data_IF_367840880071
#
_entry.id   IF_367840880071
#
_cell.length_a   1.000
_cell.length_b   1.000
_cell.length_c   1.000
_cell.angle_alpha   90.00
_cell.angle_beta   90.00
_cell.angle_gamma   90.00
#
_symmetry.space_group_name_H-M   'P 1'
#
loop_
_entity.id
_entity.type
_entity.pdbx_description
1 polymer ?
#
# COMPACT_ATOMS: atom_id res chain seq x y z
N UNK A 1 9.83 -12.55 -35.44
CA UNK A 1 10.35 -12.80 -34.52
C UNK A 1 8.82 -12.29 -33.66
N UNK A 2 8.44 -13.34 -32.94
CA UNK A 2 7.16 -13.05 -32.15
C UNK A 2 7.23 -11.89 -31.27
N UNK A 3 6.31 -11.27 -31.13
CA UNK A 3 6.89 -9.80 -29.68
C UNK A 3 6.48 -10.82 -28.41
N UNK A 4 7.57 -10.77 -27.39
CA UNK A 4 7.05 -10.82 -26.32
C UNK A 4 6.11 -10.16 -25.37
N UNK A 5 6.11 -11.20 -24.42
CA UNK A 5 5.20 -10.76 -22.82
C UNK A 5 5.95 -9.90 -22.14
N UNK A 6 5.78 -8.93 -21.58
CA UNK A 6 6.02 -8.26 -20.22
C UNK A 6 5.34 -8.56 -19.02
N UNK A 7 5.94 -9.03 -18.13
CA UNK A 7 5.28 -9.15 -16.70
C UNK A 7 5.86 -8.28 -15.71
N UNK A 8 5.21 -7.53 -15.25
CA UNK A 8 5.45 -6.65 -14.22
C UNK A 8 4.87 -7.59 -13.03
N UNK A 9 5.76 -7.48 -11.59
CA UNK A 9 5.00 -7.98 -10.87
C UNK A 9 5.39 -7.36 -9.20
N UNK A 10 4.61 -7.18 -8.25
CA UNK A 10 5.06 -6.40 -7.23
C UNK A 10 5.73 -7.34 -6.08
N UNK A 11 7.10 -7.47 -5.93
CA UNK A 11 7.41 -7.94 -5.59
C UNK A 11 8.46 -9.13 -5.48
N UNK A 12 9.90 -9.35 -5.43
CA UNK A 12 10.55 -10.79 -6.17
C UNK A 12 10.03 -12.10 -5.63
N UNK A 13 8.83 -12.21 -4.68
CA UNK A 13 8.89 -13.78 -3.79
C UNK A 13 7.47 -13.77 -5.46
N UNK A 14 6.73 -13.14 -5.79
CA UNK A 14 5.80 -13.38 -6.46
C UNK A 14 6.35 -13.74 -8.32
N UNK A 15 7.67 -12.78 -8.55
CA UNK A 15 8.23 -13.25 -9.51
C UNK A 15 8.93 -14.74 -9.90
N UNK A 16 9.34 -15.00 -8.41
CA UNK A 16 10.31 -15.73 -8.38
C UNK A 16 9.56 -16.87 -8.82
N UNK A 17 8.06 -16.97 -7.76
CA UNK A 17 6.84 -17.98 -8.09
C UNK A 17 6.41 -17.92 -9.79
N UNK A 18 6.26 -17.01 -10.59
CA UNK A 18 6.09 -17.06 -11.34
C UNK A 18 6.95 -17.85 -12.60
N UNK A 19 8.44 -17.59 -12.33
CA UNK A 19 9.35 -18.24 -12.71
C UNK A 19 9.88 -19.12 -12.80
N UNK A 20 9.22 -20.47 -11.66
CA UNK A 20 8.77 -21.50 -11.13
C UNK A 20 7.80 -22.02 -11.76
N UNK A 21 7.20 -21.74 -12.30
CA UNK A 21 5.56 -22.05 -13.13
C UNK A 21 5.89 -21.78 -14.59
N UNK A 22 6.76 -21.44 -15.12
CA UNK A 22 7.04 -21.44 -17.17
C UNK A 22 6.52 -20.44 -17.32
N UNK A 23 5.83 -19.39 -16.94
CA UNK A 23 5.36 -18.20 -17.42
C UNK A 23 6.15 -17.82 -18.41
N UNK A 24 5.56 -17.79 -20.01
CA UNK A 24 6.44 -16.96 -20.94
C UNK A 24 6.45 -15.80 -21.09
N UNK A 25 7.73 -15.20 -21.13
CA UNK A 25 7.67 -13.61 -21.17
C UNK A 25 9.00 -12.84 -20.53
N UNK A 26 9.50 -12.10 -20.43
CA UNK A 26 10.21 -11.25 -19.60
C UNK A 26 9.88 -11.05 -18.26
N UNK A 27 10.28 -10.80 -16.82
CA UNK A 27 9.91 -10.18 -15.79
C UNK A 27 10.19 -8.96 -15.30
N UNK A 28 9.77 -8.41 -14.98
CA UNK A 28 10.26 -7.17 -14.22
C UNK A 28 9.92 -7.29 -13.13
N UNK A 29 10.39 -6.66 -11.95
CA UNK A 29 10.08 -6.83 -10.81
C UNK A 29 9.53 -5.36 -10.04
N UNK A 30 8.83 -5.19 -9.68
CA UNK A 30 8.76 -3.20 -8.86
C UNK A 30 8.70 -3.93 -7.31
N UNK A 31 9.44 -3.51 -6.88
CA UNK A 31 10.04 -3.57 -5.92
C UNK A 31 9.99 -2.13 -4.96
N UNK A 32 9.11 -1.60 -4.60
CA UNK A 32 8.43 -0.44 -4.04
C UNK A 32 7.61 -0.62 -3.36
N UNK A 33 7.96 0.39 -1.95
CA UNK A 33 6.86 0.60 -0.76
C UNK A 33 6.58 1.99 -1.36
N UNK A 34 5.47 2.71 -1.72
CA UNK A 34 4.87 3.88 -2.45
C UNK A 34 3.87 4.15 -1.36
N UNK A 35 3.32 2.99 -0.95
CA UNK A 35 2.15 3.69 0.16
C UNK A 35 2.60 4.02 1.51
N UNK A 36 3.79 4.32 1.36
CA UNK A 36 4.65 5.03 2.63
C UNK A 36 5.82 5.88 2.33
N UNK A 37 6.10 7.29 2.63
CA UNK A 37 7.20 7.91 2.87
C UNK A 37 6.62 8.94 1.60
N UNK A 38 7.40 10.14 1.17
CA UNK A 38 7.26 10.90 -0.08
C UNK A 38 7.54 10.47 -1.70
N UNK A 39 6.51 10.87 -2.57
CA UNK A 39 6.41 10.30 -4.00
C UNK A 39 6.15 11.55 -4.37
N UNK A 40 7.05 11.39 -5.70
CA UNK A 40 6.72 12.27 -6.64
C UNK A 40 5.92 11.42 -8.12
N UNK A 41 5.12 12.76 -8.63
CA UNK A 41 4.63 11.99 -10.24
C UNK A 41 5.47 11.76 -11.14
N UNK A 42 6.93 12.02 -11.42
CA UNK A 42 7.68 11.12 -12.29
C UNK A 42 8.76 10.19 -10.91
N UNK A 43 8.10 9.10 -10.97
CA UNK A 43 9.04 7.76 -10.01
C UNK A 43 9.91 7.68 -10.85
N UNK A 44 10.58 8.20 -12.13
CA UNK A 44 11.75 8.09 -12.76
C UNK A 44 13.20 8.68 -12.77
N UNK A 45 12.61 10.10 -11.72
CA UNK A 45 13.16 10.66 -11.43
C UNK A 45 14.48 11.16 -10.61
N UNK A 46 15.50 11.66 -11.13
CA UNK A 46 16.74 11.84 -9.97
C UNK A 46 15.89 12.12 -8.73
N UNK A 47 15.29 13.37 -8.49
CA UNK A 47 14.31 13.96 -7.66
C UNK A 47 13.96 12.92 -6.70
N UNK A 48 12.93 11.99 -7.43
CA UNK A 48 12.09 10.68 -6.93
C UNK A 48 12.85 9.87 -6.06
N UNK A 49 14.22 9.38 -6.48
CA UNK A 49 14.95 8.33 -5.76
C UNK A 49 16.20 8.86 -4.88
N UNK A 50 16.30 10.10 -4.66
CA UNK A 50 17.14 11.22 -3.80
C UNK A 50 15.82 11.24 -2.60
N UNK A 51 14.85 11.48 -2.83
CA UNK A 51 13.60 11.62 -2.10
C UNK A 51 13.26 10.34 -1.45
N UNK A 52 13.38 8.67 -2.12
CA UNK A 52 12.76 7.23 -1.45
C UNK A 52 14.22 6.91 -0.82
N UNK A 53 15.47 6.87 -0.88
CA UNK A 53 16.80 7.11 -0.62
C UNK A 53 16.55 7.52 1.01
N UNK A 54 16.37 8.84 1.41
CA UNK A 54 16.45 9.51 2.18
C UNK A 54 15.35 8.74 3.39
N UNK A 55 14.15 8.60 2.43
CA UNK A 55 13.25 8.06 3.22
C UNK A 55 13.05 6.71 4.12
N UNK A 56 13.74 6.13 3.14
CA UNK A 56 13.89 4.23 3.58
C UNK A 56 15.02 4.10 4.81
N UNK A 57 16.63 5.31 4.68
CA UNK A 57 17.44 5.50 5.76
C UNK A 57 17.06 6.05 7.07
N UNK A 58 16.05 7.25 7.39
CA UNK A 58 15.43 8.23 8.12
C UNK A 58 14.47 7.26 9.07
N UNK A 59 13.68 6.21 8.14
CA UNK A 59 12.79 5.88 8.22
C UNK A 59 12.84 4.46 9.34
N UNK A 60 13.66 3.52 8.16
CA UNK A 60 14.01 2.28 8.16
C UNK A 60 14.93 1.77 8.77
N UNK A 61 16.21 2.52 8.74
CA UNK A 61 17.63 2.57 8.84
C UNK A 61 18.44 1.49 7.68
N UNK A 62 17.88 1.18 6.39
CA UNK A 62 18.72 0.57 5.32
C UNK A 62 18.63 1.44 4.18
N UNK A 63 19.37 0.82 3.17
CA UNK A 63 19.67 1.65 2.05
C UNK A 63 18.76 1.16 1.07
N UNK A 64 18.54 2.13 -0.03
CA UNK A 64 17.69 1.83 -0.95
C UNK A 64 18.24 0.97 -1.75
N UNK A 65 17.42 0.40 -2.72
CA UNK A 65 18.43 -0.17 -4.07
C UNK A 65 18.33 0.27 -5.43
N UNK A 66 18.65 1.62 -5.60
CA UNK A 66 18.49 2.73 -6.24
C UNK A 66 19.32 1.94 -7.59
N UNK A 67 20.69 1.24 -7.33
CA UNK A 67 21.05 0.42 -8.99
C UNK A 67 19.98 -0.36 -9.70
N UNK A 68 19.57 -1.31 -8.75
CA UNK A 68 18.89 -2.37 -8.89
C UNK A 68 17.35 -2.09 -9.48
N UNK A 69 16.59 -0.77 -8.75
CA UNK A 69 15.48 0.20 -9.33
C UNK A 69 15.62 0.31 -10.89
N UNK A 70 16.86 1.43 -10.77
CA UNK A 70 16.93 1.78 -12.19
C UNK A 70 16.93 0.69 -13.29
N UNK A 71 18.20 -0.44 -13.03
CA UNK A 71 17.95 -1.36 -14.00
C UNK A 71 17.01 -1.64 -14.56
N UNK A 72 15.83 -1.75 -13.68
CA UNK A 72 14.35 -2.63 -13.92
C UNK A 72 13.68 -1.23 -14.60
N UNK A 73 13.72 0.07 -14.11
CA UNK A 73 13.34 1.51 -14.66
C UNK A 73 13.65 1.27 -16.57
N UNK A 74 14.74 1.15 -16.47
CA UNK A 74 15.55 1.20 -17.99
C UNK A 74 14.85 0.44 -18.82
N UNK A 75 14.27 -0.90 -18.18
CA UNK A 75 14.13 -1.68 -19.24
C UNK A 75 12.82 -1.36 -20.07
N UNK A 76 12.00 -0.59 -19.62
CA UNK A 76 10.89 -0.13 -19.80
C UNK A 76 11.03 1.29 -21.14
N UNK A 77 12.32 1.11 -21.34
CA UNK A 77 12.57 2.60 -22.09
C UNK A 77 12.52 2.33 -24.14
N UNK A 78 12.35 0.43 -24.35
CA UNK A 78 12.06 0.06 -25.15
C UNK A 78 10.62 -0.58 -24.80
N UNK A 79 9.76 -0.44 -24.30
CA UNK A 79 8.39 -0.93 -23.74
C UNK A 79 7.28 -1.30 -24.94
N UNK A 80 7.30 -0.16 -26.25
CA UNK A 80 6.85 -0.40 -27.35
C UNK A 80 7.19 -2.48 -28.10
N UNK A 81 8.48 -2.79 -27.91
CA UNK A 81 8.60 -3.95 -28.38
C UNK A 81 7.63 -5.12 -27.92
N UNK A 82 7.00 -5.00 -26.86
CA UNK A 82 6.47 -6.19 -26.16
C UNK A 82 4.91 -6.14 -27.14
N UNK A 83 4.36 -7.04 -27.17
CA UNK A 83 3.03 -7.44 -27.56
C UNK A 83 2.22 -6.32 -26.29
N UNK A 84 2.33 -6.96 -25.54
CA UNK A 84 1.49 -6.89 -24.46
C UNK A 84 2.21 -6.52 -22.73
N UNK A 85 1.33 -5.92 -21.98
CA UNK A 85 2.35 -6.20 -20.52
C UNK A 85 1.01 -6.63 -19.56
N UNK A 86 1.47 -7.56 -18.88
CA UNK A 86 0.55 -8.10 -17.40
C UNK A 86 0.88 -7.37 -16.29
N UNK A 87 0.34 -7.15 -15.99
CA UNK A 87 0.40 -6.24 -14.35
C UNK A 87 -0.19 -7.56 -13.25
N UNK A 88 0.70 -7.70 -12.52
CA UNK A 88 0.10 -8.42 -11.07
C UNK A 88 0.70 -8.11 -10.23
N UNK A 89 -0.41 -7.74 -9.57
CA UNK A 89 -0.79 -6.70 -8.20
C UNK A 89 -2.19 -6.95 -7.26
N UNK A 90 -1.90 -7.41 -5.66
CA UNK A 90 -2.78 -7.55 -5.24
C UNK A 90 -3.98 -6.79 -4.99
N UNK A 91 -4.66 -7.22 -4.09
CA UNK A 91 -6.06 -6.43 -3.49
C UNK A 91 -5.98 -5.26 -2.45
N UNK A 92 -4.88 -5.01 -2.22
CA UNK A 92 -4.42 -4.08 -0.99
C UNK A 92 -3.90 -3.12 -1.09
N UNK A 93 -3.84 -2.13 -0.58
CA UNK A 93 -3.55 -0.56 -0.56
C UNK A 93 -1.99 -0.51 -1.01
N UNK A 94 -0.85 -1.52 -0.18
CA UNK A 94 0.48 -1.69 -0.80
C UNK A 94 0.38 -1.82 -2.45
N UNK A 95 0.02 -2.61 -2.54
CA UNK A 95 0.10 -3.20 -4.25
C UNK A 95 -0.86 -2.30 -4.73
N UNK A 96 -1.91 -1.56 -4.85
CA UNK A 96 -2.61 -0.27 -5.76
C UNK A 96 -1.76 0.93 -5.82
N UNK A 97 -1.28 1.35 -4.46
CA UNK A 97 -0.32 2.45 -4.87
C UNK A 97 1.00 2.50 -5.73
N UNK A 98 1.19 0.95 -5.92
CA UNK A 98 2.03 0.76 -6.51
C UNK A 98 1.75 0.70 -8.31
N UNK A 99 0.62 0.09 -8.20
CA UNK A 99 0.18 -0.70 -9.56
C UNK A 99 -0.09 0.94 -10.07
N UNK A 100 -0.54 2.09 -10.01
CA UNK A 100 -1.34 3.14 -9.77
C UNK A 100 -0.35 4.42 -10.60
N UNK A 101 1.00 4.07 -9.80
CA UNK A 101 2.41 4.55 -10.21
C UNK A 101 3.23 3.74 -11.06
N UNK A 102 3.14 2.10 -11.01
CA UNK A 102 3.43 1.71 -12.79
C UNK A 102 2.90 1.89 -14.03
N UNK A 103 1.40 2.03 -13.73
CA UNK A 103 0.54 2.68 -15.07
C UNK A 103 0.85 4.38 -15.48
N UNK A 104 1.15 5.26 -14.37
CA UNK A 104 1.55 6.21 -14.81
C UNK A 104 3.20 6.25 -15.27
N UNK A 105 4.21 5.83 -14.74
CA UNK A 105 5.48 5.55 -15.13
C UNK A 105 5.11 4.24 -16.82
N UNK A 106 4.55 3.84 -17.08
CA UNK A 106 3.97 3.34 -18.15
C UNK A 106 4.04 4.41 -19.19
N UNK A 107 2.79 5.18 -19.12
CA UNK A 107 2.54 6.26 -19.93
C UNK A 107 3.40 7.17 -20.03
N UNK A 108 4.39 7.55 -19.51
CA UNK A 108 5.30 8.22 -19.25
C UNK A 108 6.85 7.94 -20.49
N UNK A 109 6.76 6.72 -20.17
CA UNK A 109 7.91 5.81 -21.23
C UNK A 109 6.61 5.48 -22.29
N UNK A 110 5.89 6.58 -22.69
CA UNK A 110 4.50 5.95 -23.90
C UNK A 110 4.33 4.71 -24.86
N UNK A 111 3.88 4.10 -23.29
CA UNK A 111 3.31 2.57 -23.92
C UNK A 111 2.35 2.22 -24.50
N UNK A 112 2.29 2.38 -25.79
CA UNK A 112 1.40 2.25 -26.58
C UNK A 112 0.70 0.49 -26.89
N UNK A 113 0.95 -0.22 -26.18
CA UNK A 113 0.82 -2.12 -25.99
C UNK A 113 -0.43 -1.85 -24.87
N UNK A 114 -0.98 -2.92 -24.90
CA UNK A 114 -2.59 -3.30 -24.26
C UNK A 114 -2.03 -3.85 -22.72
N UNK A 115 -2.25 -3.08 -21.91
CA UNK A 115 -2.06 -3.55 -20.74
C UNK A 115 -3.37 -4.15 -19.88
N UNK A 116 -2.82 -5.38 -18.98
CA UNK A 116 -3.82 -6.59 -18.56
C UNK A 116 -3.63 -6.33 -17.27
N UNK A 117 -4.50 -6.60 -16.60
CA UNK A 117 -4.46 -6.87 -14.75
C UNK A 117 -4.73 -8.40 -14.26
N UNK A 118 -3.49 -8.64 -13.52
CA UNK A 118 -3.75 -10.13 -12.96
C UNK A 118 -3.82 -9.75 -11.17
N UNK A 119 -5.10 -9.81 -11.26
CA UNK A 119 -5.16 -9.32 -9.61
C UNK A 119 -6.17 -10.42 -8.61
N UNK A 120 -5.25 -10.81 -7.12
CA UNK A 120 -6.02 -11.58 -6.61
C UNK A 120 -7.27 -11.36 -5.29
N UNK A 121 -7.73 -11.52 -4.84
CA UNK A 121 -8.38 -11.12 -3.44
C UNK A 121 -9.51 -12.62 -3.11
N UNK A 122 -10.55 -12.35 -3.39
CA UNK A 122 -11.80 -13.50 -3.10
C UNK A 122 -11.20 -14.67 -3.84
N UNK A 123 -11.25 -15.75 -3.49
CA UNK A 123 -11.29 -16.78 -4.02
C UNK A 123 -12.50 -18.02 -3.59
N UNK A 124 -13.69 -18.31 -4.39
CA UNK A 124 -14.57 -18.78 -4.65
C UNK A 124 -14.09 -20.34 -3.75
N UNK A 125 -15.18 -20.06 -2.69
CA UNK A 125 -14.89 -21.27 -1.99
C UNK A 125 -14.30 -21.04 -0.37
N UNK A 126 -13.58 -20.20 -0.22
CA UNK A 126 -12.63 -20.09 0.13
C UNK A 126 -12.69 -18.37 1.26
N UNK A 127 -12.03 -18.95 2.94
CA UNK A 127 -12.58 -17.83 3.54
C UNK A 127 -11.37 -16.53 3.57
N UNK A 128 -11.87 -15.32 3.18
CA UNK A 128 -10.64 -14.21 3.29
C UNK A 128 -10.13 -13.59 2.25
N UNK A 129 -9.66 -13.19 1.92
CA UNK A 129 -8.43 -12.54 1.16
C UNK A 129 -7.48 -12.89 0.55
N UNK A 130 -7.07 -14.03 -0.82
CA UNK A 130 -5.40 -14.18 -0.55
C UNK A 130 -4.68 -12.91 -1.77
N UNK A 131 -3.38 -13.42 -1.28
CA UNK A 131 -2.47 -12.65 -2.02
C UNK A 131 -1.88 -13.76 -3.48
N UNK A 132 -1.48 -13.10 -4.73
CA UNK A 132 -0.72 -13.77 -5.38
C UNK A 132 0.24 -15.10 -5.14
N UNK A 133 0.70 -15.01 -4.20
CA UNK A 133 1.74 -15.63 -3.78
C UNK A 133 1.10 -16.51 -3.21
N UNK A 134 0.03 -16.74 -2.52
CA UNK A 134 -0.94 -17.75 -1.90
C UNK A 134 -1.20 -18.68 -2.53
N UNK A 135 -1.30 -18.02 -3.85
CA UNK A 135 -2.19 -19.22 -4.97
C UNK A 135 -1.40 -20.25 -5.02
N UNK A 136 -2.50 -21.65 -5.33
CA UNK A 136 -1.88 -22.63 -6.10
C UNK A 136 -1.59 -22.61 -7.33
N UNK A 137 -1.05 -23.13 -7.82
CA UNK A 137 -0.47 -23.12 -9.80
C UNK A 137 -1.45 -23.24 -10.60
N UNK A 138 -2.16 -24.05 -10.05
CA UNK A 138 -3.44 -24.12 -11.00
C UNK A 138 -4.40 -22.68 -10.78
N UNK A 139 -4.98 -22.35 -9.62
CA UNK A 139 -5.35 -20.84 -9.30
C UNK A 139 -4.99 -19.66 -9.63
N UNK A 140 -3.35 -19.25 -10.01
CA UNK A 140 -2.63 -18.57 -10.55
C UNK A 140 -2.77 -18.54 -12.08
N UNK A 141 -2.73 -19.63 -12.58
CA UNK A 141 -2.99 -19.82 -13.77
C UNK A 141 -4.29 -19.40 -14.63
N UNK A 142 -5.59 -19.59 -13.45
CA UNK A 142 -6.74 -19.46 -13.92
C UNK A 142 -7.13 -17.84 -13.77
N UNK A 143 -6.51 -17.09 -12.82
CA UNK A 143 -6.27 -15.48 -12.67
C UNK A 143 -5.56 -15.15 -13.78
N UNK A 144 -4.23 -15.64 -14.74
CA UNK A 144 -3.68 -15.77 -15.75
C UNK A 144 -4.59 -15.71 -16.65
N UNK A 145 -5.93 -16.81 -16.68
CA UNK A 145 -6.47 -16.41 -18.22
C UNK A 145 -7.60 -15.83 -17.65
N UNK A 146 -8.21 -15.37 -17.11
CA UNK A 146 -9.37 -14.48 -16.61
C UNK A 146 -8.36 -12.96 -16.43
N UNK A 147 -7.51 -12.64 -17.13
CA UNK A 147 -6.72 -11.19 -16.58
C UNK A 147 -7.79 -10.24 -17.54
N UNK A 148 -7.25 -9.42 -16.57
CA UNK A 148 -9.14 -7.91 -17.30
C UNK A 148 -8.07 -7.08 -18.36
N UNK A 149 -8.42 -6.65 -19.51
CA UNK A 149 -7.90 -5.76 -20.34
C UNK A 149 -8.01 -4.61 -19.57
N UNK A 150 -7.50 -3.07 -19.07
CA UNK A 150 -7.45 -2.23 -18.86
C UNK A 150 -7.93 -1.47 -19.99
N UNK A 151 -8.98 -0.45 -19.40
CA UNK A 151 -9.77 0.29 -20.49
C UNK A 151 -9.33 1.71 -20.67
N UNK A 152 -9.15 2.83 -21.53
CA UNK A 152 -8.61 4.24 -21.21
C UNK A 152 -9.08 4.69 -20.77
N UNK A 153 -10.64 4.63 -20.36
CA UNK A 153 -11.09 5.13 -18.19
C UNK A 153 -10.59 4.24 -17.33
N UNK A 154 -9.75 2.99 -17.16
CA UNK A 154 -9.10 2.44 -15.98
C UNK A 154 -7.81 3.43 -16.02
N UNK A 155 -7.37 3.27 -17.22
CA UNK A 155 -5.92 3.58 -17.51
C UNK A 155 -5.57 5.57 -16.79
N UNK A 156 -6.58 6.12 -17.40
CA UNK A 156 -7.02 7.71 -16.87
C UNK A 156 -7.39 7.55 -15.48
N UNK A 157 -7.89 7.33 -15.18
CA UNK A 157 -8.12 6.73 -13.53
C UNK A 157 -6.99 6.70 -12.65
N UNK A 158 -6.33 5.52 -12.81
CA UNK A 158 -4.90 5.10 -12.64
C UNK A 158 -3.86 6.25 -12.36
N UNK A 159 -3.41 7.17 -13.60
CA UNK A 159 -3.34 8.86 -13.48
C UNK A 159 -3.46 9.42 -12.79
N UNK A 160 -4.54 9.54 -12.77
CA UNK A 160 -5.39 10.14 -11.61
C UNK A 160 -5.39 10.54 -10.50
N UNK A 161 -5.54 9.21 -9.86
CA UNK A 161 -4.93 8.80 -8.69
C UNK A 161 -3.87 9.00 -8.11
N UNK A 162 -2.69 8.50 -9.21
CA UNK A 162 -1.69 8.98 -8.38
C UNK A 162 -1.49 10.08 -8.63
N UNK A 163 -1.77 11.28 -9.48
CA UNK A 163 -1.09 12.40 -9.84
C UNK A 163 -1.78 12.74 -8.17
N UNK A 164 -3.04 12.87 -8.04
CA UNK A 164 -3.63 13.04 -6.54
C UNK A 164 -2.94 12.70 -5.31
N UNK A 165 -2.54 11.51 -5.65
CA UNK A 165 -1.70 10.96 -4.36
C UNK A 165 -0.27 11.92 -4.20
N UNK A 166 0.30 11.76 -4.97
CA UNK A 166 1.64 12.84 -5.42
C UNK A 166 1.29 14.25 -4.95
N UNK A 167 0.20 14.48 -4.60
CA UNK A 167 -0.24 16.16 -3.91
C UNK A 167 -0.38 16.03 -3.13
N UNK A 168 -0.91 17.64 -2.13
CA UNK A 168 -1.23 17.70 -0.53
C UNK A 168 -2.54 17.93 -0.33
N UNK A 169 -3.78 17.10 -1.68
CA UNK A 169 -5.00 17.51 -1.13
C UNK A 169 -5.41 15.92 -1.59
N UNK A 170 -5.61 15.21 -0.56
CA UNK A 170 -6.18 13.60 -0.55
C UNK A 170 -7.52 13.33 -0.23
N UNK A 171 -8.30 14.28 -0.21
CA UNK A 171 -9.98 14.74 -0.33
C UNK A 171 -9.99 14.93 -1.93
N UNK A 172 -9.52 14.73 -2.60
CA UNK A 172 -9.38 14.74 -3.98
C UNK A 172 -9.59 13.43 -4.70
N UNK A 173 -9.29 12.24 -3.78
CA UNK A 173 -9.88 10.73 -3.79
C UNK A 173 -10.91 10.06 -3.63
N UNK A 174 -11.75 11.03 -2.95
CA UNK A 174 -12.80 10.67 -2.66
C UNK A 174 -13.85 10.22 -3.31
N UNK A 175 -14.29 11.16 -4.80
CA UNK A 175 -14.79 11.28 -5.86
C UNK A 175 -14.15 9.90 -6.73
N UNK A 176 -13.08 9.68 -6.64
CA UNK A 176 -12.71 8.13 -7.23
C UNK A 176 -12.84 7.03 -6.80
N UNK A 177 -13.10 7.11 -5.44
CA UNK A 177 -13.70 5.81 -4.28
C UNK A 177 -14.99 5.56 -5.13
N UNK A 178 -16.01 6.48 -5.39
CA UNK A 178 -17.39 5.44 -6.03
C UNK A 178 -17.40 5.58 -7.77
N UNK A 179 -16.07 5.48 -8.37
CA UNK A 179 -16.12 5.61 -9.86
C UNK A 179 -16.09 4.30 -10.38
N UNK A 180 -17.19 3.51 -10.92
CA UNK A 180 -16.47 2.33 -11.57
C UNK A 180 -15.38 2.06 -12.22
N UNK A 181 -14.67 1.19 -12.29
CA UNK A 181 -13.89 0.88 -13.03
C UNK A 181 -13.30 -0.77 -12.80
N UNK A 182 -12.61 -1.32 -13.82
CA UNK A 182 -12.14 -2.96 -13.64
C UNK A 182 -10.80 -2.67 -12.21
N UNK A 183 -10.47 -2.05 -11.63
CA UNK A 183 -9.78 -2.11 -10.62
C UNK A 183 -10.44 -2.34 -9.90
N UNK A 184 -11.10 -4.13 -9.14
CA UNK A 184 -12.02 -4.02 -8.05
C UNK A 184 -11.76 -4.00 -6.55
N UNK A 185 -10.55 -3.53 -6.18
CA UNK A 185 -10.23 -3.22 -4.95
C UNK A 185 -10.02 -2.05 -4.79
N UNK A 186 -9.75 -0.88 -6.35
CA UNK A 186 -8.87 0.50 -5.79
C UNK A 186 -9.80 1.20 -5.00
N UNK A 187 -11.18 0.85 -4.87
CA UNK A 187 -12.24 1.65 -3.98
C UNK A 187 -12.06 1.40 -2.39
N UNK A 188 -12.11 0.61 -2.16
CA UNK A 188 -11.52 -0.31 -0.93
C UNK A 188 -9.98 0.08 -0.12
N UNK A 189 -8.86 -0.10 -1.48
CA UNK A 189 -7.69 0.84 -1.03
C UNK A 189 -7.87 1.98 -0.76
N UNK A 190 -8.92 3.51 -1.61
CA UNK A 190 -8.10 3.99 -0.90
C UNK A 190 -9.17 4.62 0.34
N UNK A 191 -9.99 4.13 0.59
CA UNK A 191 -10.60 4.15 1.87
C UNK A 191 -9.79 3.59 2.87
N UNK A 192 -8.92 2.59 2.47
CA UNK A 192 -7.80 2.35 3.48
C UNK A 192 -7.00 3.52 3.87
N UNK A 193 -6.78 3.98 2.51
CA UNK A 193 -5.85 5.31 2.38
C UNK A 193 -6.32 6.11 3.39
N UNK A 194 -7.08 6.53 3.10
CA UNK A 194 -8.28 7.77 3.88
C UNK A 194 -7.97 7.71 5.45
N UNK A 195 -8.08 6.47 6.05
CA UNK A 195 -8.16 6.00 6.88
C UNK A 195 -6.44 5.47 8.35
N UNK A 196 -5.93 6.07 7.47
CA UNK A 196 -4.35 5.90 8.17
C UNK A 196 -4.21 7.29 8.61
N UNK A 197 -4.99 8.55 8.32
CA UNK A 197 -4.84 9.86 8.96
C UNK A 197 -5.69 9.58 10.58
N UNK A 198 -5.00 10.60 11.23
CA UNK A 198 -5.54 10.67 12.70
C UNK A 198 -7.20 10.60 12.70
N UNK A 199 -7.50 9.37 13.72
CA UNK A 199 -9.57 10.05 13.70
C UNK A 199 -9.14 11.22 14.82
N UNK A 200 -10.31 12.10 14.33
CA UNK A 200 -10.51 13.59 15.12
C UNK A 200 -10.91 13.39 16.88
N UNK A 201 -11.73 12.01 16.97
CA UNK A 201 -11.93 11.05 18.59
C UNK A 201 -10.80 10.84 19.09
N UNK A 202 -9.89 10.06 18.72
CA UNK A 202 -8.61 9.78 19.67
C UNK A 202 -7.09 9.90 18.98
N UNK A 203 -6.99 10.53 17.63
CA UNK A 203 -5.92 10.97 17.34
C UNK A 203 -5.10 9.57 17.33
N UNK A 204 -5.89 8.47 16.74
CA UNK A 204 -5.26 7.02 16.41
C UNK A 204 -5.94 6.90 14.95
N UNK A 205 -5.00 6.74 14.04
CA UNK A 205 -5.71 5.97 12.68
C UNK A 205 -6.29 5.16 13.23
N UNK A 206 -7.09 4.35 12.18
CA UNK A 206 -8.11 3.10 11.91
C UNK A 206 -6.85 1.79 12.26
N UNK A 207 -5.56 1.60 11.86
CA UNK A 207 -5.39 0.41 11.96
C UNK A 207 -4.18 0.91 13.66
N UNK A 208 -3.97 1.60 14.38
CA UNK A 208 -3.43 2.31 15.06
C UNK A 208 -4.51 1.23 16.35
N UNK A 209 -5.62 1.75 16.30
CA UNK A 209 -6.89 1.91 16.63
C UNK A 209 -7.07 0.03 16.74
N UNK A 210 -6.74 -0.67 15.84
CA UNK A 210 -7.54 -1.69 15.83
C UNK A 210 -6.86 -3.02 16.03
N UNK A 211 -5.44 -2.26 16.42
CA UNK A 211 -3.69 -2.49 17.17
C UNK A 211 -4.49 -2.96 18.61
N UNK A 212 -4.62 -1.60 19.04
CA UNK A 212 -4.79 -1.80 20.78
C UNK A 212 -6.20 -2.55 21.05
N UNK A 213 -6.92 -2.49 19.92
CA UNK A 213 -8.27 -3.24 20.51
C UNK A 213 -7.75 -4.95 20.23
N UNK A 214 -6.93 -5.31 19.31
CA UNK A 214 -6.66 -6.94 19.68
C UNK A 214 -5.73 -7.05 20.63
N UNK A 215 -5.18 -5.95 21.45
CA UNK A 215 -4.33 -6.22 22.67
C UNK A 215 -5.30 -6.33 23.97
N UNK A 216 -6.55 -5.71 23.97
CA UNK A 216 -7.64 -5.92 24.74
C UNK A 216 -8.44 -6.72 24.42
N UNK A 217 -8.65 -7.55 23.45
CA UNK A 217 -9.53 -8.39 22.98
C UNK A 217 -9.00 -10.18 22.81
N UNK A 218 -7.84 -10.30 22.97
CA UNK A 218 -6.97 -11.77 22.55
C UNK A 218 -5.95 -11.87 23.45
N UNK A 219 -5.74 -12.62 23.74
CA UNK A 219 -4.10 -13.19 24.48
C UNK A 219 -2.86 -13.23 23.85
N UNK A 220 -2.40 -11.95 23.98
CA UNK A 220 -0.87 -11.55 23.12
C UNK A 220 -0.19 -12.11 23.98
N UNK A 221 0.93 -12.92 23.67
CA UNK A 221 1.86 -13.47 24.52
C UNK A 221 3.45 -12.28 24.30
N UNK A 222 3.48 -12.17 23.15
CA UNK A 222 4.56 -11.05 22.70
C UNK A 222 4.14 -9.94 21.15
N UNK A 223 5.03 -9.33 21.10
CA UNK A 223 4.85 -8.20 20.26
C UNK A 223 4.86 -9.19 18.89
N UNK A 224 5.68 -10.26 18.61
CA UNK A 224 6.03 -10.95 17.38
C UNK A 224 4.45 -11.81 17.36
N UNK A 225 3.65 -12.06 18.29
CA UNK A 225 2.45 -12.57 18.50
C UNK A 225 1.54 -11.52 17.88
N UNK A 226 1.80 -10.74 18.36
CA UNK A 226 0.76 -9.76 18.14
C UNK A 226 0.69 -8.76 16.46
N UNK A 227 1.75 -8.52 16.03
CA UNK A 227 2.71 -8.54 14.57
C UNK A 227 1.78 -10.01 13.84
N UNK A 228 1.88 -11.26 14.00
CA UNK A 228 1.05 -12.25 13.48
C UNK A 228 -0.65 -12.06 13.17
N UNK A 229 -0.96 -11.43 14.24
CA UNK A 229 -2.51 -11.08 14.34
C UNK A 229 -2.78 -9.79 13.50
N UNK A 230 -1.88 -8.91 13.86
CA UNK A 230 -1.99 -7.40 12.69
C UNK A 230 -1.87 -7.59 11.38
N UNK A 231 -0.54 -8.85 11.03
CA UNK A 231 -1.20 -8.88 9.07
C UNK A 231 -2.40 -10.09 9.22
N UNK A 232 -2.36 -10.72 10.38
CA UNK A 232 -3.80 -11.49 9.51
C UNK A 232 -5.08 -10.68 9.20
N UNK A 233 -5.02 -9.12 10.57
CA UNK A 233 -6.62 -8.89 10.47
C UNK A 233 -6.44 -7.28 9.89
N UNK A 234 -4.99 -7.06 9.43
CA UNK A 234 -4.95 -5.63 8.62
C UNK A 234 -5.91 -5.15 7.38
N UNK A 235 -6.72 -6.30 7.16
CA UNK A 235 -7.83 -5.95 6.01
C UNK A 235 -6.96 -5.68 4.45
N UNK A 236 -7.71 -4.16 4.20
CA UNK A 236 -6.78 -3.34 2.70
C UNK A 236 -5.61 -2.85 2.52
N UNK A 237 -5.21 -3.44 4.42
CA UNK A 237 -3.36 -1.96 4.18
C UNK A 237 -2.40 -2.91 3.65
N UNK A 238 -2.60 -4.06 3.61
CA UNK A 238 -1.65 -5.10 3.05
C UNK A 238 0.06 -5.17 3.21
N UNK A 239 0.62 -4.19 4.19
CA UNK A 239 1.43 -3.76 4.86
C UNK A 239 2.20 -5.19 5.31
N UNK A 240 3.45 -4.92 4.99
CA UNK A 240 4.78 -5.39 5.25
C UNK A 240 5.34 -5.76 7.25
N UNK A 241 5.65 -6.68 7.54
CA UNK A 241 6.30 -6.85 8.66
C UNK A 241 7.18 -5.79 9.40
N UNK A 242 7.64 -4.71 8.38
CA UNK A 242 8.64 -3.55 8.82
C UNK A 242 7.87 -2.53 9.23
N UNK A 243 6.61 -2.41 8.25
CA UNK A 243 5.67 -1.37 8.29
C UNK A 243 4.78 -2.01 9.95
N UNK A 244 4.63 -2.86 10.20
CA UNK A 244 3.70 -3.31 11.08
C UNK A 244 4.33 -3.62 12.58
N UNK A 245 5.41 -3.70 12.69
CA UNK A 245 6.03 -3.40 13.71
C UNK A 245 6.89 -2.08 13.82
N UNK A 246 6.59 -1.47 13.14
CA UNK A 246 7.21 0.28 13.14
C UNK A 246 5.43 0.79 14.01
N UNK A 247 4.60 0.53 13.43
CA UNK A 247 3.10 1.14 14.14
C UNK A 247 3.44 0.22 15.32
N UNK A 248 3.60 -0.59 15.80
CA UNK A 248 3.44 -1.36 17.27
C UNK A 248 4.44 -0.70 17.99
N UNK A 249 5.47 -0.41 17.55
CA UNK A 249 6.42 0.11 18.48
C UNK A 249 6.19 1.89 18.62
N UNK A 250 5.41 2.57 18.01
CA UNK A 250 4.85 3.86 18.20
C UNK A 250 3.48 3.58 19.23
N UNK A 251 3.24 2.69 19.01
CA UNK A 251 2.07 2.29 20.57
C UNK A 251 2.33 2.00 21.71
N UNK A 252 3.71 1.79 22.02
CA UNK A 252 4.49 1.29 23.39
C UNK A 252 3.94 1.96 24.45
N UNK A 253 3.68 3.30 24.17
CA UNK A 253 2.67 4.45 24.83
C UNK A 253 1.55 3.66 25.70
N UNK A 254 0.99 3.11 25.42
CA UNK A 254 -0.72 2.57 25.48
C UNK A 254 -0.66 0.85 26.11
N UNK A 255 0.40 0.55 25.85
CA UNK A 255 0.15 -0.79 26.44
C UNK A 255 1.57 -1.40 27.48
N UNK A 256 1.62 -2.53 28.28
CA UNK A 256 2.44 -2.72 29.03
C UNK A 256 2.82 -4.67 28.38
N UNK A 257 4.08 -4.44 28.78
CA UNK A 257 4.66 -5.81 28.31
C UNK A 257 4.85 -6.39 29.21
N UNK A 258 5.25 -7.62 29.97
CA UNK A 258 5.30 -8.97 30.43
C UNK A 258 6.10 -9.89 29.86
N UNK A 259 6.22 -10.77 31.13
CA UNK A 259 7.29 -12.40 30.17
C UNK A 259 6.48 -12.93 29.41
N UNK A 260 4.87 -12.57 30.08
CA UNK A 260 4.22 -13.56 29.46
C UNK A 260 2.98 -13.24 28.43
N UNK A 261 2.92 -11.60 28.55
CA UNK A 261 1.70 -10.99 28.12
C UNK A 261 1.57 -9.43 27.60
N UNK A 262 1.03 -8.72 26.58
CA UNK A 262 0.59 -7.73 26.12
C UNK A 262 -0.52 -7.27 27.03
N UNK A 263 -0.32 -6.54 27.81
CA UNK A 263 -2.13 -6.07 28.10
C UNK A 263 -1.79 -4.45 28.00
N UNK A 264 -3.38 -3.70 27.65
CA UNK A 264 -3.39 -2.56 27.68
C UNK A 264 -3.31 -1.73 29.09
N UNK A 265 -2.16 -0.54 29.34
CA UNK A 265 -2.51 0.60 29.93
C UNK A 265 -3.83 1.26 30.60
N UNK A 266 -3.86 1.79 31.62
CA UNK A 266 -4.51 2.96 31.48
C UNK A 266 -4.68 3.60 30.20
N UNK A 267 -4.11 4.25 29.84
CA UNK A 267 -4.37 5.16 28.23
C UNK A 267 -4.38 4.80 27.00
N UNK A 268 -4.18 3.38 27.33
CA UNK A 268 -4.75 2.79 26.25
C UNK A 268 -6.33 2.31 26.19
N UNK A 269 -6.71 1.72 27.40
CA UNK A 269 -7.71 1.95 27.74
C UNK A 269 -9.32 3.14 27.38
N UNK A 270 -8.30 4.39 27.68
CA UNK A 270 -9.31 5.84 27.79
C UNK A 270 -9.33 5.78 26.18
N UNK A 271 -8.40 5.51 25.30
CA UNK A 271 -8.34 5.39 23.99
C UNK A 271 -9.49 4.85 22.75
N UNK A 272 -9.40 3.59 23.37
CA UNK A 272 -10.44 2.71 22.79
C UNK A 272 -11.81 3.39 23.23
N UNK A 273 -12.34 3.34 24.78
CA UNK A 273 -12.94 4.11 24.84
C UNK A 273 -13.34 5.82 24.75
N UNK A 274 -12.38 6.09 23.36
CA UNK A 274 -12.62 7.41 23.09
C UNK A 274 -12.70 8.78 24.36
N UNK A 275 -11.80 8.79 25.51
CA UNK A 275 -12.28 9.26 26.38
C UNK A 275 -10.55 10.40 26.43
N UNK A 276 -9.72 9.98 25.95
CA UNK A 276 -8.62 10.20 25.64
C UNK A 276 -8.13 10.60 24.18
N UNK A 277 -7.46 11.53 23.98
CA UNK A 277 -6.67 12.26 22.38
C UNK A 277 -5.29 12.20 22.54
N UNK A 278 -4.85 11.68 21.76
CA UNK A 278 -3.42 11.64 21.84
C UNK A 278 -2.48 12.26 20.39
N UNK A 279 -3.24 13.16 19.46
CA UNK A 279 -3.13 13.65 18.22
C UNK A 279 -1.47 14.33 18.39
N UNK A 280 -1.16 14.94 19.75
CA UNK A 280 -0.12 15.87 19.74
C UNK A 280 0.92 15.10 20.52
N UNK A 281 1.05 13.06 20.91
CA UNK A 281 2.10 12.55 21.61
C UNK A 281 2.07 11.27 20.45
N UNK A 282 1.43 11.03 19.63
CA UNK A 282 1.97 10.19 18.24
C UNK A 282 2.60 10.72 17.73
N UNK A 283 3.70 9.80 16.99
CA UNK A 283 4.53 10.01 15.88
C UNK A 283 3.94 10.30 14.63
N UNK A 284 3.85 11.51 13.74
CA UNK A 284 3.38 12.27 12.76
C UNK A 284 4.54 12.48 11.95
N UNK A 285 5.06 12.26 11.87
CA UNK A 285 6.46 11.77 10.87
C UNK A 285 6.03 11.50 9.36
N UNK A 286 5.30 10.45 9.15
CA UNK A 286 4.95 9.45 8.21
C UNK A 286 4.38 10.62 7.28
N UNK A 287 5.02 10.62 5.93
CA UNK A 287 4.12 10.62 4.70
C UNK A 287 3.81 9.66 4.12
N UNK A 288 2.58 9.97 3.27
CA UNK A 288 1.60 9.38 2.30
C UNK A 288 1.73 10.19 1.15
N UNK A 289 2.72 9.81 -0.08
CA UNK A 289 2.92 11.02 -0.94
C UNK A 289 3.65 11.75 -1.04
N UNK A 290 2.06 12.82 -1.10
CA UNK A 290 2.34 14.35 -0.92
C UNK A 290 1.89 14.92 0.15
N UNK A 291 1.32 14.44 1.29
CA UNK A 291 0.43 14.39 2.07
C UNK A 291 1.35 14.06 3.93
N UNK A 292 1.22 15.15 4.23
CA UNK A 292 2.31 14.56 5.62
C UNK A 292 1.05 14.27 6.62
N UNK A 293 1.49 13.33 7.48
CA UNK A 293 0.35 12.73 8.52
C UNK A 293 -0.37 13.85 9.46
N UNK A 294 0.40 14.43 9.94
CA UNK A 294 0.41 15.46 10.52
C UNK A 294 -0.68 16.42 9.91
N UNK A 295 -0.61 17.32 8.47
CA UNK A 295 -1.31 18.08 8.15
C UNK A 295 -2.69 17.32 7.78
N UNK A 296 -3.41 16.32 8.67
CA UNK A 296 -5.12 15.90 8.57
C UNK A 296 -5.30 14.96 9.41
N UNK A 297 -6.99 15.20 9.35
CA UNK A 297 -7.44 13.97 10.65
C UNK A 297 -8.49 13.49 9.90
N UNK A 298 -9.08 12.63 10.29
CA UNK A 298 -9.72 11.67 9.26
C UNK A 298 -11.08 11.95 10.00
N UNK A 299 -12.00 12.77 9.44
CA UNK A 299 -13.55 12.70 10.56
C UNK A 299 -14.37 11.63 9.61
N UNK A 300 -14.36 10.86 10.26
CA UNK A 300 -15.26 9.26 10.36
C UNK A 300 -16.63 9.71 9.57
N UNK A 301 -17.53 10.28 10.36
CA UNK A 301 -19.04 10.40 10.07
C UNK A 301 -19.28 11.06 8.48
N UNK A 302 -18.14 11.74 7.87
CA UNK A 302 -18.65 12.58 6.59
C UNK A 302 -17.18 11.55 5.56
N UNK A 303 -16.62 10.28 6.14
CA UNK A 303 -15.44 9.64 5.43
C UNK A 303 -14.60 10.95 4.83
N UNK A 304 -13.86 11.85 5.01
CA UNK A 304 -12.87 13.03 4.49
C UNK A 304 -11.95 13.54 5.64
N UNK A 305 -11.24 13.96 5.09
CA UNK A 305 -10.02 14.42 5.84
C UNK A 305 -10.43 16.07 6.20
N UNK A 306 -10.18 16.37 7.55
CA UNK A 306 -10.24 18.25 7.74
C UNK A 306 -8.75 18.48 8.22
N UNK A 307 -8.18 19.21 7.55
CA UNK A 307 -6.82 20.32 7.49
C UNK A 307 -6.78 20.60 8.72
N UNK A 308 -5.44 20.12 9.72
CA UNK A 308 -5.25 20.48 10.73
C UNK A 308 -4.83 21.87 10.79
N UNK A 309 -5.06 22.83 11.31
CA UNK A 309 -5.14 24.30 12.04
C UNK A 309 -3.69 23.55 12.44
N UNK A 310 -2.27 23.75 12.51
CA UNK A 310 -1.64 23.63 13.58
C UNK A 310 -1.58 25.52 13.76
N UNK A 311 -1.80 25.71 14.98
CA UNK A 311 -1.96 26.95 15.67
C UNK A 311 0.03 26.95 16.24
N UNK A 312 0.09 28.08 15.04
CA UNK A 312 1.66 28.60 15.18
C UNK A 312 1.96 29.31 16.64
N UNK A 313 2.33 28.72 17.58
CA UNK A 313 3.05 29.38 18.92
C UNK A 313 3.72 29.49 18.65
#
# INVERSE_FOLDING_TARGET
MSKSILHITNGENLTTYLRELDFEGDMLTWDEMLCEGPTLKDVASTEFLELRKAFFKDTYGFGYKEKEFKAEINRLDNINRYERIILWFEYDLFCHINLIAVISLLLQKKASVPLYLVCSGRIDGEKGLKSLSQLSPKQLKEHYDNKIKLTVDDISLAKKAWTIYCGNNHNLLIPLIVRPSNFIYLSNCLKAHLRRFADTRSGLNTLEYNILKLINTHTINSRHHLSGYVLYYQGFYGYNNLQIERIINNLELFYTETKDELTLNRDGHLLLEHQKNVFNSIDKNMEYGGAKKCDFTYFKDQNKLIKTTLNAD
#
